data_IF_414280682372
#
_entry.id   IF_414280682372
#
_cell.length_a   1.000
_cell.length_b   1.000
_cell.length_c   1.000
_cell.angle_alpha   90.00
_cell.angle_beta   90.00
_cell.angle_gamma   90.00
#
_symmetry.space_group_name_H-M   'P 1'
#
loop_
_entity.id
_entity.type
_entity.pdbx_description
1 polymer ?
#
# COMPACT_ATOMS: atom_id res chain seq x y z
N UNK A 1 -10.75 -9.46 -37.39
CA UNK A 1 -11.87 -9.27 -36.10
C UNK A 1 -11.04 -8.72 -35.42
N UNK A 2 -10.88 -8.08 -34.20
CA UNK A 2 -10.37 -7.96 -33.37
C UNK A 2 -11.10 -7.40 -32.43
N UNK A 3 -12.35 -8.03 -31.54
CA UNK A 3 -12.80 -7.86 -30.61
C UNK A 3 -13.18 -9.01 -29.84
N UNK A 4 -12.08 -9.00 -28.61
CA UNK A 4 -12.74 -9.43 -27.90
C UNK A 4 -11.78 -9.48 -26.39
N UNK A 5 -11.01 -8.22 -26.11
CA UNK A 5 -10.24 -8.15 -24.91
C UNK A 5 -11.04 -7.45 -23.70
N UNK A 6 -11.96 -8.27 -23.21
CA UNK A 6 -12.68 -7.66 -22.08
C UNK A 6 -12.24 -6.41 -21.52
N UNK A 7 -12.36 -5.16 -21.28
CA UNK A 7 -11.65 -4.22 -20.50
C UNK A 7 -11.89 -4.25 -18.71
N UNK A 8 -11.66 -5.33 -18.43
CA UNK A 8 -11.31 -5.60 -17.20
C UNK A 8 -10.11 -5.25 -16.35
N UNK A 9 -9.81 -3.58 -16.36
CA UNK A 9 -8.88 -3.42 -15.40
C UNK A 9 -7.77 -4.00 -14.72
N UNK A 10 -6.80 -4.07 -17.00
CA UNK A 10 -4.91 -3.42 -16.51
C UNK A 10 -5.15 -2.54 -15.50
N UNK A 11 -5.12 -3.00 -14.27
CA UNK A 11 -4.64 -1.62 -13.83
C UNK A 11 -2.80 -1.08 -14.18
N UNK A 12 -3.33 -0.05 -15.08
CA UNK A 12 -1.75 0.22 -15.53
C UNK A 12 -0.88 0.68 -14.53
N UNK A 13 0.21 -0.12 -14.57
CA UNK A 13 1.36 0.23 -13.14
C UNK A 13 2.26 2.24 -13.55
N UNK A 14 2.09 2.21 -15.09
CA UNK A 14 2.84 3.57 -14.82
C UNK A 14 1.86 4.60 -14.47
N UNK A 15 0.17 4.37 -14.62
CA UNK A 15 -1.07 5.30 -14.27
C UNK A 15 -0.90 4.95 -12.74
N UNK A 16 -0.53 4.09 -12.18
CA UNK A 16 -1.04 4.34 -10.68
C UNK A 16 0.58 4.42 -9.97
N UNK A 17 1.71 4.69 -10.78
CA UNK A 17 2.94 5.25 -9.96
C UNK A 17 2.63 6.48 -9.94
N UNK A 18 1.72 6.88 -10.98
CA UNK A 18 1.53 8.44 -11.07
C UNK A 18 0.23 8.75 -10.11
N UNK A 19 -0.46 8.35 -9.66
CA UNK A 19 -1.41 8.70 -9.29
C UNK A 19 -1.29 8.75 -7.92
N UNK A 20 -0.27 7.64 -7.05
CA UNK A 20 -0.43 7.23 -5.59
C UNK A 20 1.25 7.40 -5.76
N UNK A 21 2.37 8.35 -6.67
CA UNK A 21 3.76 8.03 -6.32
C UNK A 21 4.24 7.33 -4.74
N UNK A 22 3.71 8.25 -3.54
CA UNK A 22 4.29 7.94 -2.40
C UNK A 22 4.34 6.34 -1.41
N UNK A 23 2.99 6.47 -2.09
CA UNK A 23 2.06 4.90 -1.40
C UNK A 23 2.71 3.65 -1.87
N UNK A 24 3.06 4.01 -3.28
CA UNK A 24 3.97 2.93 -4.62
C UNK A 24 5.10 3.02 -4.14
N UNK A 25 5.85 3.56 -4.01
CA UNK A 25 6.73 3.61 -3.43
C UNK A 25 7.32 2.68 -2.51
N UNK A 26 6.78 3.17 -1.46
CA UNK A 26 6.57 2.39 -0.16
C UNK A 26 6.44 1.20 -0.32
N UNK A 27 5.26 0.50 -1.02
CA UNK A 27 4.46 -0.56 -1.74
C UNK A 27 5.55 -1.67 -2.10
N UNK A 28 6.10 -0.78 -3.59
CA UNK A 28 7.31 -1.17 -4.10
C UNK A 28 8.80 -1.23 -3.71
N UNK A 29 9.31 -0.76 -3.01
CA UNK A 29 10.24 -0.20 -2.76
C UNK A 29 10.66 -1.22 -0.96
N UNK A 30 9.49 -1.16 -0.07
CA UNK A 30 10.19 -1.82 1.06
C UNK A 30 9.34 -2.86 1.02
N UNK A 31 8.13 -3.58 0.55
CA UNK A 31 7.76 -4.64 0.50
C UNK A 31 7.91 -5.77 -0.84
N UNK A 32 9.26 -5.82 -0.98
CA UNK A 32 10.11 -6.36 -1.85
C UNK A 32 9.77 -7.89 -1.77
N UNK A 33 9.83 -8.84 -2.43
CA UNK A 33 9.51 -10.33 -2.35
C UNK A 33 10.72 -10.58 -1.08
N UNK A 34 11.72 -10.45 -0.73
CA UNK A 34 12.71 -10.48 0.20
C UNK A 34 12.70 -9.75 1.79
N UNK A 35 11.41 -9.17 1.93
CA UNK A 35 11.03 -8.40 2.93
C UNK A 35 11.51 -8.61 4.41
N UNK A 36 10.78 -10.07 4.41
CA UNK A 36 11.22 -10.62 5.32
C UNK A 36 12.54 -11.26 5.66
N UNK A 37 13.23 -10.98 4.73
CA UNK A 37 15.06 -11.51 5.29
C UNK A 37 15.33 -10.11 5.81
N UNK A 38 14.76 -8.62 5.71
CA UNK A 38 15.59 -7.96 6.22
C UNK A 38 14.31 -7.19 7.47
N UNK A 39 13.12 -8.08 7.67
CA UNK A 39 12.31 -7.54 8.55
C UNK A 39 11.22 -8.68 9.51
N UNK A 40 11.47 -8.78 10.40
CA UNK A 40 10.86 -10.09 11.45
C UNK A 40 9.60 -9.77 11.22
N UNK A 41 8.80 -8.44 10.71
CA UNK A 41 7.06 -8.19 10.92
C UNK A 41 6.96 -7.27 10.10
N UNK A 42 6.00 -6.99 8.93
CA UNK A 42 5.50 -6.33 8.18
C UNK A 42 5.15 -4.92 8.90
N UNK A 43 5.04 -4.90 10.45
CA UNK A 43 4.75 -3.76 11.21
C UNK A 43 5.67 -2.66 11.61
N UNK A 44 7.37 -3.91 11.44
CA UNK A 44 8.40 -3.25 11.67
C UNK A 44 9.13 -2.40 10.62
N UNK A 45 9.03 -2.66 9.36
CA UNK A 45 8.87 -2.72 8.05
C UNK A 45 8.05 -1.70 7.80
N UNK A 46 7.05 -1.11 8.56
CA UNK A 46 6.15 0.20 8.05
C UNK A 46 6.97 1.55 9.04
N UNK A 47 7.31 0.97 10.40
CA UNK A 47 7.51 1.91 11.39
C UNK A 47 9.23 2.39 11.10
N UNK A 48 10.03 1.42 9.88
CA UNK A 48 11.43 2.32 9.25
C UNK A 48 11.05 2.93 7.82
N UNK A 49 9.88 2.77 7.62
CA UNK A 49 9.58 3.00 6.08
C UNK A 49 8.94 4.71 6.43
N UNK A 50 8.15 4.64 7.48
CA UNK A 50 7.18 5.90 7.82
C UNK A 50 7.91 6.86 8.68
N UNK A 51 8.79 5.86 10.04
CA UNK A 51 9.69 6.22 10.72
C UNK A 51 11.03 7.62 10.05
N UNK A 52 11.39 7.85 9.53
CA UNK A 52 12.09 8.46 8.57
C UNK A 52 11.45 9.92 7.67
N UNK A 53 10.11 9.44 7.37
CA UNK A 53 9.40 10.37 6.57
C UNK A 53 8.94 11.81 7.80
N UNK A 54 8.90 13.07 7.16
CA UNK A 54 8.94 13.71 7.85
C UNK A 54 6.58 13.77 7.78
N UNK A 55 6.23 14.68 8.31
CA UNK A 55 4.85 14.95 8.55
C UNK A 55 4.20 14.93 7.49
N UNK A 56 4.45 16.41 6.67
CA UNK A 56 4.18 16.65 5.02
C UNK A 56 3.57 14.95 4.04
N UNK A 57 5.25 14.30 4.14
CA UNK A 57 5.50 13.04 3.24
C UNK A 57 4.25 12.51 3.85
N UNK A 58 3.92 11.97 5.34
CA UNK A 58 2.84 10.95 6.27
C UNK A 58 1.54 11.75 5.73
N UNK A 59 1.35 12.96 5.10
CA UNK A 59 0.11 13.72 5.22
C UNK A 59 -0.48 13.11 3.52
N UNK A 60 0.37 13.08 2.84
CA UNK A 60 0.50 12.59 1.19
C UNK A 60 0.16 11.26 1.30
N UNK A 61 0.81 10.41 2.13
CA UNK A 61 0.46 9.16 1.92
C UNK A 61 -1.05 8.61 2.64
N UNK A 62 -1.21 9.54 3.91
CA UNK A 62 -2.46 9.23 4.36
C UNK A 62 -3.91 9.58 2.99
N UNK A 63 -3.54 10.77 2.35
CA UNK A 63 -4.48 10.96 1.19
C UNK A 63 -4.53 10.09 0.37
N UNK A 64 -3.48 9.19 -0.09
CA UNK A 64 -2.97 8.70 -1.33
C UNK A 64 -3.67 6.82 -1.25
N UNK A 65 -3.82 6.89 0.58
CA UNK A 65 -3.85 5.65 0.91
C UNK A 65 -5.45 5.61 0.77
N UNK A 66 -6.07 6.43 1.36
CA UNK A 66 -7.42 7.03 0.99
C UNK A 66 -8.42 6.80 0.06
N UNK A 67 -7.24 7.28 -1.36
CA UNK A 67 -7.85 7.20 -2.58
C UNK A 67 -7.83 5.59 -2.42
N UNK A 68 -7.00 5.19 -1.99
CA UNK A 68 -6.50 3.96 -2.67
C UNK A 68 -8.19 2.79 -1.83
N UNK A 69 -8.20 3.08 -0.61
CA UNK A 69 -9.74 2.73 0.21
C UNK A 69 -10.51 3.26 -0.70
N UNK A 70 -11.34 4.38 -1.22
CA UNK A 70 -12.35 4.76 -2.04
C UNK A 70 -12.21 3.82 -3.60
N UNK A 71 -11.17 3.65 -3.78
CA UNK A 71 -10.93 2.96 -5.27
C UNK A 71 -10.93 1.01 -5.37
N UNK A 72 -10.39 1.03 -4.26
CA UNK A 72 -10.32 -0.24 -4.43
C UNK A 72 -10.98 -1.16 -3.06
N UNK A 73 -12.51 -0.95 -2.57
CA UNK A 73 -13.17 -0.78 -1.56
C UNK A 73 -13.19 -2.30 -1.00
N UNK A 74 -13.02 -3.59 -1.47
CA UNK A 74 -13.20 -4.89 -1.59
C UNK A 74 -11.73 -5.77 -1.63
N UNK A 75 -11.45 -6.72 -0.88
CA UNK A 75 -10.80 -7.13 -0.52
C UNK A 75 -9.72 -7.65 -1.92
N UNK A 76 -10.87 -8.32 -2.86
CA UNK A 76 -10.55 -8.84 -4.28
C UNK A 76 -9.22 -7.33 -4.95
N UNK A 77 -9.98 -6.68 -4.90
CA UNK A 77 -9.27 -5.41 -5.63
C UNK A 77 -7.93 -5.29 -5.06
N UNK A 78 -8.01 -4.76 -3.69
CA UNK A 78 -6.56 -4.60 -3.09
C UNK A 78 -5.72 -5.38 -3.08
N UNK A 79 -6.26 -6.81 -3.36
CA UNK A 79 -5.21 -8.11 -3.72
C UNK A 79 -4.58 -8.48 -5.10
N UNK A 80 -5.41 -7.69 -6.40
CA UNK A 80 -4.84 -7.57 -7.49
C UNK A 80 -3.99 -5.88 -7.72
N UNK A 81 -4.40 -5.39 -7.04
CA UNK A 81 -3.35 -4.16 -6.71
C UNK A 81 -2.34 -4.59 -6.54
N UNK A 82 -1.88 -5.26 -5.23
CA UNK A 82 -0.94 -5.61 -4.58
C UNK A 82 -0.23 -6.51 -5.53
N UNK A 83 -0.67 -7.65 -6.22
CA UNK A 83 -0.38 -8.51 -7.02
C UNK A 83 0.54 -7.57 -8.35
N UNK A 84 -0.30 -6.65 -9.18
CA UNK A 84 0.14 -5.56 -10.02
C UNK A 84 1.46 -5.29 -9.78
N UNK A 85 1.23 -4.43 -8.14
CA UNK A 85 2.31 -4.03 -7.90
C UNK A 85 3.89 -4.77 -7.49
N UNK A 86 3.29 -6.11 -7.89
CA UNK A 86 4.76 -6.94 -7.39
C UNK A 86 5.09 -6.86 -6.13
N UNK A 87 4.29 -6.60 -5.41
CA UNK A 87 4.81 -6.36 -3.70
C UNK A 87 4.87 -8.32 -2.84
N UNK A 88 6.14 -8.26 -2.16
CA UNK A 88 5.75 -9.80 -1.68
C UNK A 88 5.04 -9.96 -0.55
N UNK A 89 4.47 -8.95 -0.13
CA UNK A 89 3.96 -8.99 0.96
C UNK A 89 1.98 -9.05 0.55
N UNK A 90 1.74 -10.36 1.83
CA UNK A 90 0.34 -10.90 1.46
C UNK A 90 -0.81 -10.21 2.85
N UNK A 91 -1.50 -9.34 2.47
CA UNK A 91 -1.95 -9.49 3.97
C UNK A 91 -2.65 -10.54 4.99
N UNK A 92 -3.20 -11.28 4.22
CA UNK A 92 -3.81 -12.13 4.58
C UNK A 92 -3.04 -13.07 5.16
N UNK A 93 -1.48 -13.32 4.77
CA UNK A 93 -0.58 -14.77 4.91
C UNK A 93 0.02 -14.10 6.19
N UNK A 94 0.67 -12.95 5.63
CA UNK A 94 1.63 -11.86 6.65
C UNK A 94 1.72 -11.25 7.88
N UNK A 95 0.05 -10.52 7.84
CA UNK A 95 -0.41 -9.84 9.53
C UNK A 95 -1.77 -10.57 9.80
N UNK A 96 -2.11 -11.90 9.16
CA UNK A 96 -3.36 -12.35 9.32
C UNK A 96 -4.49 -11.76 9.14
N UNK A 97 -4.40 -10.28 8.53
CA UNK A 97 -5.93 -9.51 8.47
C UNK A 97 -6.27 -9.76 7.00
N UNK A 98 -7.23 -9.02 6.57
CA UNK A 98 -8.24 -9.15 4.96
C UNK A 98 -7.40 -7.92 4.67
N UNK A 99 -6.62 -7.78 3.26
CA UNK A 99 -6.35 -6.88 2.75
C UNK A 99 -6.96 -5.24 2.75
N UNK A 100 -8.55 -5.35 2.92
CA UNK A 100 -9.07 -4.02 3.19
C UNK A 100 -8.69 -3.61 4.75
N UNK A 101 -9.02 -4.60 5.82
CA UNK A 101 -8.59 -4.43 7.17
C UNK A 101 -7.75 -3.96 7.63
N UNK A 102 -6.14 -4.54 6.28
CA UNK A 102 -4.80 -4.25 6.86
C UNK A 102 -5.04 -2.95 5.79
N UNK A 103 -5.43 -2.37 5.04
CA UNK A 103 -5.39 -0.86 4.48
C UNK A 103 -6.02 -0.29 5.29
N UNK A 104 -6.51 -0.43 6.07
CA UNK A 104 -7.49 0.04 7.31
C UNK A 104 -6.23 0.19 8.69
N UNK A 105 -5.94 -0.56 8.97
CA UNK A 105 -4.63 -0.42 10.00
C UNK A 105 -3.76 0.51 10.03
N UNK A 106 -3.11 0.21 8.45
CA UNK A 106 -1.81 0.92 7.82
C UNK A 106 -2.36 2.68 7.82
N UNK A 107 -3.57 3.13 7.50
CA UNK A 107 -3.87 4.13 7.65
C UNK A 107 -3.78 4.56 9.17
N UNK A 108 -4.47 3.63 9.92
CA UNK A 108 -4.30 4.45 11.64
C UNK A 108 -3.04 4.45 12.05
N UNK A 109 -2.18 3.81 10.91
CA UNK A 109 -0.86 4.06 11.31
C UNK A 109 -0.08 5.21 11.27
N UNK A 110 -0.45 5.51 10.01
CA UNK A 110 0.32 6.36 9.77
C UNK A 110 -0.69 7.69 10.32
N UNK A 111 -1.63 7.95 10.33
CA UNK A 111 -2.15 8.95 11.29
C UNK A 111 -1.90 9.24 12.47
N UNK A 112 -1.61 7.90 13.53
CA UNK A 112 -0.54 7.99 15.09
C UNK A 112 0.29 8.66 14.65
N UNK A 113 1.30 8.81 13.43
CA UNK A 113 2.54 9.06 13.42
C UNK A 113 2.79 10.21 13.17
N UNK A 114 1.30 11.03 11.90
CA UNK A 114 1.00 12.40 11.70
C UNK A 114 0.87 13.14 13.42
N UNK A 115 0.08 12.55 13.86
CA UNK A 115 -0.14 12.95 15.48
C UNK A 115 0.89 13.53 16.61
N UNK A 116 1.92 12.22 16.41
CA UNK A 116 2.55 12.08 17.23
C UNK A 116 3.96 13.35 17.10
N UNK A 117 4.24 13.34 15.97
CA UNK A 117 4.81 14.89 14.85
C UNK A 117 4.61 16.03 15.13
N UNK A 118 3.04 16.07 15.53
CA UNK A 118 2.01 17.87 16.22
C UNK A 118 2.44 18.00 17.53
N UNK A 119 2.65 16.94 18.35
CA UNK A 119 3.04 17.35 19.75
C UNK A 119 4.05 17.26 20.11
#
# INVERSE_FOLDING_TARGET
MPDDVSPVDLVDLESLTKQYPHSWTLMGAYCTVDWRDEYETAERLYDDAFGRMNRGELEEIDAELGGIAAEYPTDDAIERLLDTIGTGLDPSLDTGRTPVQWLGDLRRHVRGLIDARDA
#
